data_IF_852544075295
#
_entry.id   IF_852544075295
#
_cell.length_a   1.000
_cell.length_b   1.000
_cell.length_c   1.000
_cell.angle_alpha   90.00
_cell.angle_beta   90.00
_cell.angle_gamma   90.00
#
_symmetry.space_group_name_H-M   'P 1'
#
loop_
_entity.id
_entity.type
_entity.pdbx_description
1 polymer ?
#
# COMPACT_ATOMS: atom_id res chain seq x y z
N UNK A 1 5.19 -6.85 -24.09
CA UNK A 1 3.73 -7.67 -23.39
C UNK A 1 3.64 -7.47 -22.36
N UNK A 2 2.19 -7.41 -22.50
CA UNK A 2 1.48 -6.55 -20.55
C UNK A 2 1.34 -7.91 -19.82
N UNK A 3 2.17 -7.85 -18.94
CA UNK A 3 2.45 -8.94 -17.84
C UNK A 3 1.54 -8.64 -16.63
N UNK A 4 -0.08 -9.49 -16.43
CA UNK A 4 -0.48 -8.87 -15.55
C UNK A 4 -0.45 -9.73 -13.79
N UNK A 5 0.48 -9.37 -13.24
CA UNK A 5 0.07 -9.55 -11.76
C UNK A 5 -1.13 -9.73 -10.93
N UNK A 6 -1.18 -11.59 -10.65
CA UNK A 6 -2.17 -11.60 -10.32
C UNK A 6 -1.70 -12.31 -8.60
N UNK A 7 -2.43 -11.47 -7.66
CA UNK A 7 -2.40 -12.25 -6.04
C UNK A 7 -2.86 -12.94 -6.03
N UNK A 8 -1.77 -14.78 -5.51
CA UNK A 8 -2.19 -15.68 -5.01
C UNK A 8 -2.51 -15.86 -3.68
N UNK A 9 -3.23 -17.12 -3.02
CA UNK A 9 -3.00 -17.26 -1.65
C UNK A 9 -1.42 -17.84 -0.96
N UNK A 10 -1.57 -17.56 0.18
CA UNK A 10 -0.20 -17.79 0.39
C UNK A 10 0.86 -16.72 0.17
N UNK A 11 0.81 -15.37 -0.44
CA UNK A 11 1.60 -14.50 -1.15
C UNK A 11 1.29 -13.45 0.26
N UNK A 12 2.34 -12.81 0.20
CA UNK A 12 2.28 -11.61 1.10
C UNK A 12 1.86 -10.36 0.96
N UNK A 13 0.87 -9.35 1.52
CA UNK A 13 0.51 -8.24 1.62
C UNK A 13 1.44 -7.15 2.64
N UNK A 14 1.70 -6.50 2.18
CA UNK A 14 2.41 -5.50 2.83
C UNK A 14 1.43 -4.04 3.15
N UNK A 15 1.54 -3.50 4.37
CA UNK A 15 0.67 -2.51 4.21
C UNK A 15 1.29 -1.32 5.41
N UNK A 16 0.71 0.48 4.53
CA UNK A 16 2.03 1.24 5.10
C UNK A 16 0.63 2.37 4.93
N UNK A 17 1.29 3.30 5.95
CA UNK A 17 0.34 4.55 6.07
C UNK A 17 0.68 5.55 5.84
N UNK A 18 0.31 6.44 4.58
CA UNK A 18 1.08 7.17 3.90
C UNK A 18 0.38 8.61 3.87
N UNK A 19 -0.71 8.98 5.11
CA UNK A 19 -0.78 9.67 5.50
C UNK A 19 -1.72 9.76 7.17
N UNK A 20 -2.84 9.74 7.40
CA UNK A 20 -3.46 9.38 8.37
C UNK A 20 -2.99 8.31 8.91
N UNK A 21 -2.79 8.31 10.28
CA UNK A 21 -2.86 7.36 10.94
C UNK A 21 -3.88 6.71 12.20
N UNK A 22 -4.35 5.75 10.78
CA UNK A 22 -5.68 5.22 10.94
C UNK A 22 -5.42 4.21 11.72
N UNK A 23 -4.11 3.06 11.80
CA UNK A 23 -3.75 1.96 12.62
C UNK A 23 -3.86 2.59 13.77
N UNK A 24 -3.32 3.88 14.26
CA UNK A 24 -3.40 4.36 15.80
C UNK A 24 -4.99 4.58 15.92
N UNK A 25 -5.73 5.20 15.61
CA UNK A 25 -6.80 6.31 15.57
C UNK A 25 -8.09 4.81 15.95
N UNK A 26 -7.74 3.85 15.06
CA UNK A 26 -8.90 2.51 14.41
C UNK A 26 -8.34 1.39 15.21
N UNK A 27 -7.42 0.75 16.10
CA UNK A 27 -6.97 -0.22 16.18
C UNK A 27 -7.59 -1.52 16.18
N UNK A 28 -9.23 -1.51 16.40
CA UNK A 28 -9.87 -2.46 16.69
C UNK A 28 -10.60 -3.01 14.93
N UNK A 29 -10.55 -1.32 14.03
CA UNK A 29 -10.46 -1.58 12.64
C UNK A 29 -9.33 -2.32 12.46
N UNK A 30 -8.25 -1.66 12.88
CA UNK A 30 -7.09 -2.42 11.49
C UNK A 30 -7.04 -4.21 12.11
N UNK A 31 -7.47 -4.46 13.66
CA UNK A 31 -7.37 -6.09 13.70
C UNK A 31 -8.62 -6.75 12.77
N UNK A 32 -9.93 -6.11 13.01
CA UNK A 32 -10.57 -6.85 12.12
C UNK A 32 -10.31 -6.79 10.44
N UNK A 33 -10.09 -5.78 10.08
CA UNK A 33 -9.07 -5.66 8.96
C UNK A 33 -7.92 -7.25 8.64
N UNK A 34 -7.36 -7.15 9.44
CA UNK A 34 -5.96 -8.32 9.30
C UNK A 34 -6.99 -9.56 9.29
N UNK A 35 -7.80 -9.54 10.55
CA UNK A 35 -8.07 -10.99 10.64
C UNK A 35 -9.22 -11.63 9.03
N UNK A 36 -9.74 -10.38 8.40
CA UNK A 36 -10.38 -10.90 7.16
C UNK A 36 -9.72 -11.21 6.18
N UNK A 37 -8.10 -10.45 6.36
CA UNK A 37 -7.67 -11.00 5.02
C UNK A 37 -6.32 -12.15 5.21
N UNK A 38 -6.13 -12.41 6.31
CA UNK A 38 -5.43 -13.23 6.82
C UNK A 38 -6.63 -15.22 6.80
N UNK A 39 -7.96 -14.18 7.04
CA UNK A 39 -8.52 -15.82 6.55
C UNK A 39 -9.10 -15.61 5.63
N UNK A 40 -8.96 -15.06 4.13
CA UNK A 40 -8.91 -15.18 3.09
C UNK A 40 -7.35 -15.72 2.18
N UNK A 41 -6.74 -15.97 3.76
CA UNK A 41 -5.29 -16.82 3.00
C UNK A 41 -4.06 -16.13 2.63
N UNK A 42 -4.12 -14.97 3.05
CA UNK A 42 -3.19 -14.09 2.81
C UNK A 42 -2.01 -13.43 4.13
N UNK A 43 -1.13 -13.67 3.77
CA UNK A 43 0.19 -13.02 4.97
C UNK A 43 0.17 -11.67 4.53
N UNK A 44 -0.08 -11.13 6.21
CA UNK A 44 0.35 -9.91 6.61
C UNK A 44 1.41 -9.54 6.47
N UNK A 45 2.46 -8.21 6.52
CA UNK A 45 3.54 -7.70 6.71
C UNK A 45 3.54 -6.32 7.15
N UNK A 46 3.12 -5.54 8.30
CA UNK A 46 2.85 -4.61 8.66
C UNK A 46 4.32 -3.30 8.13
N UNK A 47 4.08 -2.52 8.20
CA UNK A 47 4.71 -1.18 8.13
C UNK A 47 5.46 -0.09 9.35
N UNK A 48 6.32 -0.26 9.22
CA UNK A 48 6.97 0.75 10.11
C UNK A 48 6.45 1.80 11.10
N UNK A 49 5.39 1.96 10.65
CA UNK A 49 4.47 3.29 11.12
C UNK A 49 2.93 2.65 11.79
N UNK A 50 3.01 1.81 11.61
CA UNK A 50 1.55 0.80 12.31
C UNK A 50 1.46 1.05 13.28
N UNK A 51 0.68 1.77 14.07
CA UNK A 51 0.22 2.26 15.32
C UNK A 51 0.79 3.37 16.03
N UNK A 52 1.59 3.86 15.13
CA UNK A 52 2.39 5.08 14.95
C UNK A 52 1.46 6.21 14.62
N UNK A 53 1.74 7.70 15.32
CA UNK A 53 0.75 9.05 14.85
C UNK A 53 2.03 10.11 15.26
N UNK A 54 1.99 11.61 14.56
CA UNK A 54 2.12 12.21 14.41
C UNK A 54 1.61 13.59 14.11
N UNK A 55 0.73 13.90 15.05
CA UNK A 55 -0.78 14.36 15.10
C UNK A 55 -1.75 14.10 13.87
N UNK A 56 -1.53 14.71 12.93
CA UNK A 56 -2.69 14.35 11.54
C UNK A 56 -1.99 13.35 10.75
N UNK A 57 -0.95 12.94 10.95
CA UNK A 57 0.05 11.88 10.27
C UNK A 57 0.10 10.78 11.02
N UNK A 58 1.15 9.43 10.23
CA UNK A 58 1.57 8.37 10.43
C UNK A 58 3.07 8.92 11.12
N UNK A 59 3.91 9.95 10.59
CA UNK A 59 5.05 10.31 10.63
C UNK A 59 5.76 11.23 9.81
N UNK A 60 6.85 11.72 10.08
CA UNK A 60 7.58 12.49 9.27
C UNK A 60 7.25 11.71 7.74
N UNK A 61 7.67 12.79 6.75
CA UNK A 61 7.92 12.06 5.56
C UNK A 61 8.78 11.77 5.06
N UNK A 62 10.09 11.58 5.49
CA UNK A 62 11.16 10.46 5.64
C UNK A 62 10.63 8.72 6.27
N UNK A 63 10.37 9.25 7.46
CA UNK A 63 10.04 8.09 7.94
C UNK A 63 8.33 7.46 6.58
N UNK A 64 8.07 7.93 6.79
CA UNK A 64 6.55 7.39 5.85
C UNK A 64 7.63 6.99 3.86
N UNK A 65 8.32 8.04 3.86
CA UNK A 65 8.85 7.58 2.29
C UNK A 65 9.40 5.87 2.99
N UNK A 66 10.28 5.81 3.69
CA UNK A 66 11.07 4.76 4.00
C UNK A 66 10.36 3.19 4.52
N UNK A 67 9.27 3.40 5.40
CA UNK A 67 8.04 2.79 5.19
C UNK A 67 7.49 1.99 4.31
N UNK A 68 7.26 2.88 3.16
CA UNK A 68 6.86 2.41 1.75
C UNK A 68 7.91 1.69 1.18
N UNK A 69 9.19 1.95 1.12
CA UNK A 69 10.27 2.10 0.50
C UNK A 69 11.13 0.39 0.90
N UNK A 70 10.33 0.20 2.45
CA UNK A 70 10.63 -1.08 2.96
C UNK A 70 10.01 -2.33 2.47
N UNK A 71 9.01 -2.01 2.46
CA UNK A 71 7.77 -3.09 1.43
C UNK A 71 8.16 -2.73 -0.40
N UNK A 72 9.02 -1.87 -0.89
CA UNK A 72 9.08 -2.55 -2.11
C UNK A 72 10.58 -2.49 -2.41
N UNK A 73 11.35 -3.09 -1.35
CA UNK A 73 12.52 -3.60 -1.42
C UNK A 73 12.51 -5.29 -0.60
N UNK A 74 10.89 -5.76 -0.04
CA UNK A 74 11.24 -6.95 0.00
C UNK A 74 10.71 -7.23 -0.73
N UNK A 75 11.60 -8.73 -1.31
CA UNK A 75 11.19 -9.72 -2.13
C UNK A 75 9.82 -10.47 -1.88
N UNK A 76 9.45 -10.71 -0.32
CA UNK A 76 8.27 -11.49 -0.08
C UNK A 76 7.16 -10.95 -0.23
N UNK A 77 6.89 -9.52 -0.04
CA UNK A 77 5.75 -8.79 -0.13
C UNK A 77 5.51 -8.78 -2.00
N UNK A 78 4.14 -9.63 -2.22
CA UNK A 78 3.61 -9.55 -2.98
C UNK A 78 2.53 -8.09 -3.68
N UNK A 79 1.85 -7.44 -2.91
CA UNK A 79 0.96 -6.66 -3.38
C UNK A 79 1.78 -5.73 -1.89
N UNK A 80 1.46 -4.07 -1.82
CA UNK A 80 1.83 -2.59 -1.14
C UNK A 80 0.05 -2.35 -0.64
N UNK A 81 -0.21 -2.27 -0.44
CA UNK A 81 -1.82 -2.07 0.33
C UNK A 81 -1.55 -0.79 1.14
N UNK A 82 -2.38 0.79 0.87
CA UNK A 82 -2.23 1.79 1.77
C UNK A 82 -3.36 0.97 2.94
N UNK A 83 -3.24 1.51 4.33
CA UNK A 83 -4.06 1.51 5.48
C UNK A 83 -5.18 2.57 5.26
N UNK A 84 -4.94 3.69 5.10
CA UNK A 84 -5.90 4.62 4.60
C UNK A 84 -4.82 5.55 3.47
N UNK A 85 -6.17 6.43 2.82
CA UNK A 85 -5.35 8.10 2.25
C UNK A 85 -5.15 9.36 3.30
N UNK A 86 -5.67 10.46 2.91
CA UNK A 86 -5.95 11.63 3.79
C UNK A 86 -5.69 13.07 2.62
N UNK A 87 -4.25 13.84 3.09
CA UNK A 87 -4.00 14.84 2.35
C UNK A 87 -2.36 14.73 1.71
N UNK A 88 -1.61 13.78 2.61
CA UNK A 88 -0.33 13.91 2.67
C UNK A 88 0.42 12.95 1.18
N UNK A 89 -0.08 12.02 0.88
CA UNK A 89 1.08 10.97 0.45
C UNK A 89 1.84 11.55 -0.83
N UNK A 90 1.59 12.65 -1.44
CA UNK A 90 1.86 13.56 -2.18
C UNK A 90 3.26 13.74 -1.76
N UNK A 91 3.71 14.21 -0.71
CA UNK A 91 5.22 13.96 0.09
C UNK A 91 5.95 13.16 -0.24
N UNK A 92 5.72 12.40 -0.53
CA UNK A 92 6.56 11.24 -0.48
C UNK A 92 7.14 10.63 -1.92
N UNK A 93 6.50 11.36 -2.59
CA UNK A 93 6.58 11.47 -4.35
C UNK A 93 8.15 11.67 -4.74
N UNK A 94 9.36 12.03 -3.95
CA UNK A 94 10.79 12.52 -4.57
C UNK A 94 11.13 11.65 -3.85
N UNK A 95 10.79 10.40 -2.99
CA UNK A 95 11.74 9.97 -1.97
C UNK A 95 11.41 8.23 -1.95
N UNK A 96 10.71 7.67 -3.38
CA UNK A 96 9.86 6.36 -3.44
C UNK A 96 10.80 5.90 -4.38
N UNK A 97 11.21 4.69 -3.86
CA UNK A 97 12.67 4.44 -4.59
C UNK A 97 12.04 3.44 -5.68
N UNK A 98 12.06 4.18 -7.37
CA UNK A 98 11.39 4.01 -8.48
C UNK A 98 12.14 2.64 -8.88
N UNK A 99 13.66 2.52 -8.63
CA UNK A 99 14.48 1.38 -9.32
C UNK A 99 13.94 0.09 -8.63
N UNK A 100 14.48 0.14 -7.44
CA UNK A 100 13.76 -0.83 -6.61
C UNK A 100 12.63 -1.42 -6.99
N UNK A 101 11.40 -0.82 -7.31
CA UNK A 101 10.10 -1.19 -7.65
C UNK A 101 10.19 -1.53 -9.47
N UNK A 102 10.85 -1.40 -10.19
CA UNK A 102 11.12 -1.83 -11.37
C UNK A 102 12.21 -2.65 -11.77
N UNK A 103 12.33 -3.05 -10.59
CA UNK A 103 13.72 -4.06 -10.31
C UNK A 103 12.81 -5.36 -10.34
N UNK A 104 11.61 -5.26 -8.87
CA UNK A 104 10.57 -6.17 -8.58
C UNK A 104 9.55 -5.31 -8.53
N UNK A 105 8.91 -5.94 -10.21
CA UNK A 105 7.26 -4.85 -10.17
C UNK A 105 6.11 -5.68 -8.52
N UNK A 106 5.28 -4.72 -8.28
CA UNK A 106 4.87 -4.91 -7.01
C UNK A 106 3.18 -4.83 -7.53
N UNK A 107 2.17 -5.32 -6.58
CA UNK A 107 0.96 -4.73 -6.85
C UNK A 107 1.06 -3.58 -6.21
N UNK A 108 0.43 -2.46 -6.57
CA UNK A 108 -0.08 -1.46 -5.31
C UNK A 108 -1.30 -0.98 -5.30
N UNK A 109 -1.89 -0.99 -4.43
CA UNK A 109 -3.37 -0.79 -4.05
C UNK A 109 -3.48 0.41 -3.15
N UNK A 110 -4.83 0.88 -3.55
CA UNK A 110 -5.18 2.17 -2.78
C UNK A 110 -6.16 3.42 -3.22
N UNK A 111 -6.63 4.01 -2.69
CA UNK A 111 -7.58 5.17 -3.43
C UNK A 111 -7.76 6.33 -3.03
N UNK A 112 -8.25 7.48 -3.29
CA UNK A 112 -8.46 9.00 -2.73
C UNK A 112 -6.85 9.45 -2.86
N UNK A 113 -6.48 10.05 -1.68
CA UNK A 113 -4.69 10.60 -1.06
C UNK A 113 -3.71 9.93 -2.08
N UNK A 114 -3.68 8.54 -1.86
CA UNK A 114 -3.02 7.61 -2.11
C UNK A 114 -2.73 7.66 -3.78
N UNK A 115 -3.85 8.04 -4.33
CA UNK A 115 -3.72 8.43 -6.02
C UNK A 115 -2.40 9.38 -6.30
N UNK A 116 -1.30 9.71 -5.48
CA UNK A 116 -0.80 10.67 -5.62
C UNK A 116 0.76 9.97 -5.98
N UNK A 117 0.52 8.69 -5.11
CA UNK A 117 1.76 7.48 -5.29
C UNK A 117 1.42 6.71 -6.29
N UNK A 118 0.49 6.21 -6.84
CA UNK A 118 -0.14 5.40 -8.02
C UNK A 118 0.24 6.06 -9.15
N UNK A 119 -0.38 7.59 -9.19
CA UNK A 119 0.22 8.12 -10.32
C UNK A 119 1.40 8.41 -10.74
N UNK A 120 2.18 8.77 -9.47
CA UNK A 120 4.08 8.74 -9.62
C UNK A 120 4.58 7.04 -9.97
N UNK A 121 4.41 6.18 -9.57
CA UNK A 121 4.85 5.04 -9.42
C UNK A 121 4.27 4.49 -11.73
N UNK A 122 3.54 4.75 -11.66
CA UNK A 122 2.45 4.97 -13.14
C UNK A 122 3.41 5.43 -14.17
N UNK A 123 3.64 6.81 -13.80
CA UNK A 123 4.54 7.62 -14.68
C UNK A 123 5.60 7.03 -15.27
N UNK A 124 6.75 6.65 -13.95
CA UNK A 124 8.39 6.16 -13.94
C UNK A 124 8.38 5.19 -14.16
N UNK A 125 6.85 3.94 -13.87
CA UNK A 125 7.21 2.81 -14.61
C UNK A 125 6.14 2.76 -15.66
N UNK A 126 6.00 2.99 -17.01
CA UNK A 126 4.88 2.71 -18.19
C UNK A 126 5.41 1.44 -18.64
N UNK A 127 6.20 0.49 -18.46
CA UNK A 127 6.33 -0.75 -19.15
C UNK A 127 5.04 -1.73 -18.20
N UNK A 128 4.84 -1.36 -17.38
CA UNK A 128 3.94 -2.33 -16.49
C UNK A 128 2.45 -1.52 -15.93
N UNK A 129 1.66 -1.45 -17.46
CA UNK A 129 0.11 -0.80 -17.12
C UNK A 129 -0.81 -1.35 -16.60
N UNK A 130 -0.15 -2.19 -15.88
CA UNK A 130 -1.40 -3.07 -15.33
C UNK A 130 -1.47 -2.96 -13.52
N UNK A 131 -0.18 -2.28 -13.01
CA UNK A 131 -0.13 -2.26 -11.28
C UNK A 131 -1.73 -1.56 -10.77
N UNK A 132 -2.38 -1.38 -10.73
CA UNK A 132 -3.23 -0.47 -10.51
C UNK A 132 -4.53 -0.49 -10.33
N UNK A 133 -5.14 -0.55 -9.42
CA UNK A 133 -6.67 -0.93 -9.02
C UNK A 133 -6.89 0.12 -8.00
N UNK A 134 -7.26 1.35 -8.75
CA UNK A 134 -8.16 2.28 -8.09
C UNK A 134 -9.76 1.30 -7.42
N UNK A 135 -9.55 0.47 -7.14
CA UNK A 135 -11.05 -0.47 -6.74
C UNK A 135 -11.51 0.16 -5.50
N UNK A 136 -12.48 0.96 -5.77
CA UNK A 136 -13.41 1.08 -4.42
C UNK A 136 -14.27 -0.13 -4.12
N UNK A 137 -13.71 -1.82 -4.68
CA UNK A 137 -14.35 -2.97 -4.67
C UNK A 137 -13.44 -3.55 -3.51
N UNK A 138 -12.96 -3.11 -3.20
CA UNK A 138 -12.27 -3.72 -1.58
C UNK A 138 -12.48 -3.54 -0.53
N UNK A 139 -13.00 -2.15 -0.24
CA UNK A 139 -13.08 -1.41 0.56
C UNK A 139 -14.43 -0.81 1.55
N UNK A 140 -15.13 -1.45 0.59
CA UNK A 140 -16.70 -0.56 0.42
C UNK A 140 -17.92 -2.71 0.79
N UNK A 141 -17.65 -3.81 0.94
CA UNK A 141 -18.29 -4.72 1.18
C UNK A 141 -20.04 -4.51 0.03
N UNK A 142 -19.42 -4.17 -1.22
CA UNK A 142 -20.31 -4.17 -2.37
C UNK A 142 -19.82 -4.98 -3.17
N UNK A 143 -20.36 -6.17 -3.02
CA UNK A 143 -20.89 -7.28 -4.48
C UNK A 143 -19.82 -8.09 -5.03
N UNK A 144 -20.33 -9.52 -4.58
CA UNK A 144 -19.52 -10.59 -5.27
C UNK A 144 -18.63 -11.00 -5.80
N UNK A 145 -17.52 -11.88 -5.61
CA UNK A 145 -16.62 -12.31 -6.38
C UNK A 145 -17.34 -13.09 -7.87
#
# INVERSE_FOLDING_TARGET
MIETLKLKKGEMIGFFSPSTPITAFCPKRLRQAKAFLEGKGFRLKPGRLTGQQDGYRSGSIQQRAEELNALIRDPEVRCIMSTIGGSNSNALVPYIDYDAFKKDPKIVIGFSDVTAILMALYAKDRDHDLLWTCTGRLIWGMGTL
#
